data_IF_014174081877
#
_entry.id   IF_014174081877
#
_cell.length_a   1.000
_cell.length_b   1.000
_cell.length_c   1.000
_cell.angle_alpha   90.00
_cell.angle_beta   90.00
_cell.angle_gamma   90.00
#
_symmetry.space_group_name_H-M   'P 1'
#
loop_
_entity.id
_entity.type
_entity.pdbx_description
1 polymer ?
#
# COMPACT_ATOMS: atom_id res chain seq x y z
N UNK A 1 41.72 -28.00 -28.23
CA UNK A 1 40.98 -27.40 -27.64
C UNK A 1 40.49 -25.98 -27.31
N UNK A 2 39.11 -26.27 -26.48
CA UNK A 2 38.23 -25.33 -26.67
C UNK A 2 38.67 -23.79 -25.83
N UNK A 3 39.11 -22.94 -26.72
CA UNK A 3 39.52 -21.76 -26.28
C UNK A 3 38.46 -20.96 -25.71
N UNK A 4 38.42 -20.41 -24.46
CA UNK A 4 37.30 -19.90 -23.84
C UNK A 4 37.82 -18.24 -23.65
N UNK A 5 37.31 -17.34 -24.24
CA UNK A 5 37.58 -15.74 -23.78
C UNK A 5 36.63 -15.16 -23.31
N UNK A 6 36.99 -14.67 -21.69
CA UNK A 6 36.54 -14.50 -20.89
C UNK A 6 36.49 -13.20 -20.46
N UNK A 7 35.66 -12.08 -20.25
CA UNK A 7 35.53 -10.65 -19.82
C UNK A 7 35.07 -10.68 -18.28
N UNK A 8 35.79 -10.01 -17.82
CA UNK A 8 35.36 -9.87 -16.23
C UNK A 8 35.74 -8.48 -15.48
N UNK A 9 34.84 -7.54 -15.34
CA UNK A 9 34.37 -6.68 -14.78
C UNK A 9 33.64 -6.67 -13.67
N UNK A 10 33.53 -5.39 -12.66
CA UNK A 10 33.14 -5.47 -11.11
C UNK A 10 32.02 -6.06 -10.92
N UNK A 11 30.82 -6.02 -11.88
CA UNK A 11 29.61 -6.41 -11.51
C UNK A 11 28.98 -7.27 -13.30
N UNK A 12 30.41 -7.22 -13.91
CA UNK A 12 29.20 -8.06 -15.26
C UNK A 12 30.51 -9.02 -15.10
N UNK A 13 30.09 -10.26 -15.90
CA UNK A 13 31.01 -11.26 -16.33
C UNK A 13 30.37 -11.84 -17.80
N UNK A 14 31.75 -12.21 -18.74
CA UNK A 14 30.75 -12.75 -19.73
C UNK A 14 32.02 -13.74 -20.33
N UNK A 15 31.28 -14.64 -20.81
CA UNK A 15 32.51 -16.16 -21.51
C UNK A 15 31.97 -16.51 -22.60
N UNK A 16 32.84 -16.50 -23.81
CA UNK A 16 32.41 -17.13 -25.37
C UNK A 16 33.02 -18.39 -25.77
N UNK A 17 32.90 -19.48 -26.11
CA UNK A 17 33.71 -20.35 -26.46
C UNK A 17 33.58 -20.27 -28.02
N UNK A 18 35.11 -20.57 -28.54
CA UNK A 18 35.09 -20.14 -29.95
C UNK A 18 34.61 -21.29 -31.01
N UNK A 19 33.88 -22.62 -30.28
CA UNK A 19 33.12 -23.48 -30.61
C UNK A 19 31.83 -22.97 -30.92
N UNK A 20 31.43 -22.34 -30.29
CA UNK A 20 29.85 -21.86 -30.20
C UNK A 20 29.34 -20.28 -29.89
N UNK A 21 28.85 -20.15 -30.68
CA UNK A 21 27.97 -18.48 -31.25
C UNK A 21 27.57 -18.14 -30.19
N UNK A 22 27.14 -19.01 -28.83
CA UNK A 22 26.39 -18.78 -27.92
C UNK A 22 27.42 -17.87 -26.48
N UNK A 23 27.22 -16.50 -26.04
CA UNK A 23 27.99 -15.54 -25.23
C UNK A 23 27.22 -16.20 -23.94
N UNK A 24 27.85 -16.40 -22.69
CA UNK A 24 27.30 -16.47 -21.23
C UNK A 24 27.85 -15.50 -20.45
N UNK A 25 26.84 -14.43 -19.77
CA UNK A 25 27.13 -13.56 -19.39
C UNK A 25 25.71 -13.89 -18.07
N UNK A 26 26.70 -13.04 -16.69
CA UNK A 26 25.77 -12.82 -15.74
C UNK A 26 26.31 -11.15 -15.44
N UNK A 27 25.35 -10.90 -14.70
CA UNK A 27 25.41 -9.36 -14.16
C UNK A 27 24.82 -9.42 -12.49
N UNK A 28 26.01 -9.06 -11.25
CA UNK A 28 25.49 -8.49 -10.34
C UNK A 28 25.11 -7.05 -10.28
N UNK A 29 23.65 -7.09 -10.31
CA UNK A 29 22.99 -5.59 -10.07
C UNK A 29 22.94 -5.56 -8.56
N UNK A 30 23.28 -4.48 -7.77
CA UNK A 30 23.39 -3.85 -6.45
C UNK A 30 22.03 -2.80 -6.75
N UNK A 31 20.97 -2.52 -6.04
CA UNK A 31 20.43 -1.97 -6.39
C UNK A 31 19.70 -1.24 -5.12
N UNK A 32 20.07 0.59 -4.72
CA UNK A 32 19.48 1.63 -3.88
C UNK A 32 18.26 2.00 -3.93
N UNK A 33 17.36 1.20 -2.86
CA UNK A 33 15.69 1.81 -3.34
C UNK A 33 15.55 2.56 -2.09
N UNK A 34 15.54 3.88 -2.04
CA UNK A 34 14.74 4.53 -1.07
C UNK A 34 13.73 5.26 -1.57
N UNK A 35 12.49 5.41 -0.46
CA UNK A 35 11.22 5.87 -0.08
C UNK A 35 11.76 7.24 0.73
N UNK A 36 11.51 8.87 0.20
CA UNK A 36 11.36 9.69 0.95
C UNK A 36 10.43 10.88 0.96
N UNK A 37 10.52 11.76 1.67
CA UNK A 37 9.43 12.67 1.57
C UNK A 37 9.74 13.89 1.92
N UNK A 38 9.66 14.36 0.66
CA UNK A 38 10.68 16.06 0.53
C UNK A 38 9.39 17.31 0.41
N UNK A 39 9.63 18.82 0.90
CA UNK A 39 8.87 19.58 0.66
C UNK A 39 10.13 20.55 -0.07
N UNK A 40 9.34 21.26 -0.74
CA UNK A 40 10.09 22.60 -2.15
C UNK A 40 10.12 23.55 -0.93
N UNK A 41 9.09 23.96 -0.27
CA UNK A 41 9.11 25.32 0.69
C UNK A 41 8.35 24.94 1.79
N UNK A 42 8.95 25.90 2.90
CA UNK A 42 8.40 25.95 4.37
C UNK A 42 6.91 25.68 4.66
N UNK A 43 6.11 26.57 3.86
CA UNK A 43 4.53 25.93 3.59
C UNK A 43 4.09 24.93 2.74
N UNK A 44 4.92 24.69 1.89
CA UNK A 44 4.63 23.71 0.38
C UNK A 44 4.44 22.68 0.95
N UNK A 45 3.21 22.16 0.08
CA UNK A 45 2.88 20.59 0.60
C UNK A 45 3.94 19.26 0.38
N UNK A 46 3.96 18.27 1.36
CA UNK A 46 5.07 17.33 0.73
C UNK A 46 4.60 16.90 -0.21
N UNK A 47 5.79 16.25 -0.79
CA UNK A 47 5.51 15.00 -1.81
C UNK A 47 6.56 13.93 -1.64
N UNK A 48 6.21 12.73 -2.01
CA UNK A 48 6.97 11.61 -1.98
C UNK A 48 7.72 11.26 -2.96
N UNK A 49 8.78 10.34 -2.91
CA UNK A 49 9.32 10.30 -4.09
C UNK A 49 9.66 8.58 -3.92
N UNK A 50 10.40 7.83 -4.83
CA UNK A 50 11.22 6.59 -5.27
C UNK A 50 12.49 7.24 -5.85
N UNK A 51 13.20 7.07 -5.51
CA UNK A 51 14.38 7.13 -5.85
C UNK A 51 15.27 5.90 -6.18
N UNK A 52 15.74 5.37 -7.45
CA UNK A 52 16.13 4.34 -7.17
C UNK A 52 17.73 4.39 -7.81
N UNK A 53 19.18 3.75 -7.74
CA UNK A 53 20.39 4.27 -8.22
C UNK A 53 21.43 2.68 -7.59
N UNK A 54 22.51 2.96 -8.37
CA UNK A 54 23.31 1.72 -8.10
C UNK A 54 24.80 2.23 -8.09
N UNK A 55 25.46 1.78 -7.30
CA UNK A 55 26.88 1.90 -7.65
C UNK A 55 27.69 1.67 -8.86
N UNK A 56 27.14 0.59 -9.68
CA UNK A 56 27.20 0.16 -11.17
C UNK A 56 27.39 2.19 -11.84
N UNK A 57 28.49 2.46 -12.34
CA UNK A 57 28.61 3.03 -12.98
C UNK A 57 27.61 3.21 -14.66
N UNK A 58 27.53 1.57 -15.13
CA UNK A 58 27.37 1.29 -16.55
C UNK A 58 24.58 1.42 -15.96
N UNK A 59 25.16 1.30 -14.75
CA UNK A 59 23.55 1.12 -14.27
C UNK A 59 22.66 2.52 -14.98
N UNK A 60 22.00 1.98 -15.71
CA UNK A 60 20.92 3.22 -16.40
C UNK A 60 19.27 2.58 -16.47
N UNK A 61 18.33 3.60 -15.49
CA UNK A 61 17.37 3.27 -15.92
C UNK A 61 16.22 3.98 -17.03
N UNK A 62 15.90 4.16 -18.34
CA UNK A 62 15.55 5.00 -19.28
C UNK A 62 16.62 5.80 -19.89
N UNK A 63 17.98 5.64 -19.49
CA UNK A 63 18.99 6.07 -20.06
C UNK A 63 19.82 7.46 -18.70
N UNK A 64 19.05 6.93 -17.48
CA UNK A 64 19.52 7.62 -16.43
C UNK A 64 20.08 7.11 -15.76
N UNK A 65 21.19 7.64 -15.01
CA UNK A 65 21.98 6.81 -14.02
C UNK A 65 21.18 7.00 -12.78
N UNK A 66 20.41 7.99 -12.58
CA UNK A 66 19.66 7.88 -11.05
C UNK A 66 18.10 8.01 -11.47
N UNK A 67 17.36 7.13 -11.14
CA UNK A 67 15.70 7.12 -11.55
C UNK A 67 14.78 7.99 -10.45
N UNK A 68 14.06 8.54 -10.07
CA UNK A 68 13.55 9.52 -9.88
C UNK A 68 11.77 9.77 -9.94
N UNK A 69 11.40 8.85 -9.20
CA UNK A 69 9.38 9.26 -9.57
C UNK A 69 9.03 9.88 -8.40
N UNK A 70 7.83 10.49 -8.44
CA UNK A 70 6.87 10.92 -7.76
C UNK A 70 6.07 10.09 -7.40
N UNK A 71 5.79 9.58 -6.14
CA UNK A 71 4.47 8.84 -6.17
C UNK A 71 3.72 9.16 -5.35
N UNK A 72 2.13 9.01 -5.14
CA UNK A 72 1.31 9.92 -4.50
C UNK A 72 0.93 8.61 -3.47
N UNK A 73 1.77 8.43 -2.36
CA UNK A 73 1.82 7.63 -0.80
C UNK A 73 -0.33 7.96 -0.73
N UNK A 74 -0.99 7.37 -0.37
CA UNK A 74 -2.08 7.42 0.08
C UNK A 74 -2.13 8.01 1.34
N UNK A 75 -2.83 9.37 1.63
CA UNK A 75 -2.45 9.88 2.76
C UNK A 75 -3.58 9.00 3.72
N UNK A 76 -3.05 9.41 4.98
CA UNK A 76 -3.53 8.41 5.92
C UNK A 76 -4.99 9.59 6.11
N UNK A 77 -6.18 9.04 6.28
CA UNK A 77 -7.44 10.10 6.33
C UNK A 77 -8.11 9.37 7.86
N UNK A 78 -8.24 10.57 8.29
CA UNK A 78 -9.18 10.76 9.37
C UNK A 78 -10.76 10.87 9.10
N UNK A 79 -11.84 9.83 9.51
CA UNK A 79 -12.82 10.45 9.61
C UNK A 79 -13.67 10.41 10.87
N UNK A 80 -14.82 10.85 10.80
CA UNK A 80 -15.46 10.83 11.96
C UNK A 80 -16.95 10.95 11.17
N UNK A 81 -17.52 9.30 11.42
CA UNK A 81 -18.65 8.72 10.36
C UNK A 81 -19.95 8.91 11.17
N UNK A 82 -21.75 9.17 10.98
CA UNK A 82 -22.38 8.69 11.39
C UNK A 82 -22.61 7.45 10.65
N UNK A 83 -23.30 6.19 11.49
CA UNK A 83 -23.82 5.02 10.98
C UNK A 83 -24.97 5.01 11.23
N UNK A 84 -26.31 4.56 10.56
CA UNK A 84 -27.38 4.27 10.98
C UNK A 84 -27.54 3.12 10.19
N UNK A 85 -27.87 1.63 10.85
CA UNK A 85 -28.42 0.56 10.33
C UNK A 85 -29.65 0.20 10.58
N UNK A 86 -30.52 -0.36 9.77
CA UNK A 86 -31.93 -0.74 10.10
C UNK A 86 -31.46 -2.48 9.69
N UNK A 87 -31.81 -3.25 10.59
CA UNK A 87 -31.64 -4.70 10.08
C UNK A 87 -33.26 -5.30 10.44
N UNK A 88 -33.81 -6.10 9.34
CA UNK A 88 -35.03 -6.35 9.43
C UNK A 88 -35.17 -7.87 9.54
N UNK A 89 -35.74 -8.58 9.72
CA UNK A 89 -36.25 -10.16 10.26
C UNK A 89 -36.91 -10.42 8.86
N UNK A 90 -36.66 -11.32 8.01
CA UNK A 90 -37.76 -11.92 6.88
C UNK A 90 -38.95 -12.54 7.78
N UNK A 91 -38.29 -13.47 8.38
CA UNK A 91 -39.45 -14.34 9.30
C UNK A 91 -39.65 -13.84 10.57
N UNK A 92 -38.87 -13.22 11.56
CA UNK A 92 -39.10 -13.04 12.76
C UNK A 92 -39.17 -11.45 13.13
N UNK A 93 -40.36 -10.39 12.80
CA UNK A 93 -39.98 -9.46 12.60
C UNK A 93 -39.41 -8.60 14.50
N UNK A 94 -39.73 -9.31 15.31
CA UNK A 94 -39.33 -9.67 16.40
C UNK A 94 -37.82 -8.69 16.88
N UNK A 95 -37.05 -9.24 15.42
CA UNK A 95 -35.64 -9.16 15.25
C UNK A 95 -34.97 -7.77 14.78
N UNK A 96 -36.29 -7.13 14.48
CA UNK A 96 -36.21 -5.90 13.79
C UNK A 96 -35.48 -4.68 14.97
N UNK A 97 -33.56 -4.73 14.55
CA UNK A 97 -32.92 -3.51 15.13
C UNK A 97 -32.24 -2.10 14.32
N UNK A 98 -32.64 -1.28 14.93
CA UNK A 98 -32.20 0.20 14.68
C UNK A 98 -30.83 0.18 15.34
N UNK A 99 -29.80 0.24 14.79
CA UNK A 99 -28.39 0.92 15.40
C UNK A 99 -28.40 2.32 15.37
N UNK A 100 -27.96 3.34 15.94
CA UNK A 100 -27.43 4.64 15.57
C UNK A 100 -25.83 4.50 16.00
N UNK A 101 -25.44 5.34 15.30
CA UNK A 101 -23.81 5.62 16.10
C UNK A 101 -22.71 6.27 14.90
N UNK A 102 -21.49 7.17 16.52
CA UNK A 102 -20.75 7.30 15.53
C UNK A 102 -19.44 6.33 15.58
N UNK A 103 -18.22 6.40 14.23
CA UNK A 103 -17.10 5.82 14.48
C UNK A 103 -15.99 6.76 14.22
N UNK A 104 -15.16 6.73 14.49
CA UNK A 104 -13.94 7.59 14.36
C UNK A 104 -13.07 6.42 13.65
N UNK A 105 -12.09 6.63 12.17
CA UNK A 105 -11.48 5.82 11.31
C UNK A 105 -10.13 6.40 11.34
N UNK A 106 -9.22 5.50 10.81
CA UNK A 106 -7.71 5.69 10.68
C UNK A 106 -7.80 5.07 9.42
N UNK A 107 -7.69 5.60 7.99
CA UNK A 107 -7.16 4.96 7.12
C UNK A 107 -5.87 5.41 6.70
N UNK A 108 -4.64 4.71 7.27
CA UNK A 108 -3.05 4.72 7.22
C UNK A 108 -2.52 4.64 5.68
N UNK A 109 -3.11 3.54 5.29
CA UNK A 109 -2.43 3.10 3.99
C UNK A 109 -3.70 2.69 2.72
N UNK A 110 -4.83 3.42 3.18
CA UNK A 110 -5.65 3.70 2.47
C UNK A 110 -6.74 2.28 1.77
N UNK A 111 -5.85 1.33 2.46
CA UNK A 111 -6.56 0.08 2.31
C UNK A 111 -7.11 -0.28 3.46
N UNK A 112 -6.81 -0.41 5.03
CA UNK A 112 -7.18 -0.66 6.21
C UNK A 112 -7.50 0.28 6.23
N UNK A 113 -8.81 0.55 7.29
CA UNK A 113 -9.62 1.55 8.22
C UNK A 113 -10.47 0.45 9.30
N UNK A 114 -8.74 0.44 10.37
CA UNK A 114 -9.20 0.37 11.43
C UNK A 114 -10.44 1.50 11.92
N UNK A 115 -10.94 1.27 12.78
CA UNK A 115 -12.57 2.17 13.40
C UNK A 115 -12.47 1.79 14.89
N UNK A 116 -13.06 2.38 15.45
CA UNK A 116 -13.80 2.65 16.67
C UNK A 116 -15.19 3.55 16.90
N UNK A 117 -15.89 3.13 17.72
CA UNK A 117 -17.10 3.71 17.60
C UNK A 117 -18.49 3.37 19.31
N UNK A 118 -19.03 4.21 19.18
CA UNK A 118 -20.04 4.25 20.06
C UNK A 118 -21.51 4.50 19.76
N UNK A 119 -22.43 4.10 20.31
CA UNK A 119 -24.03 4.55 19.66
C UNK A 119 -25.29 3.34 20.45
N UNK A 120 -26.09 3.72 20.29
CA UNK A 120 -26.99 2.86 20.39
C UNK A 120 -27.80 2.16 19.75
N UNK A 121 -28.39 0.71 20.05
CA UNK A 121 -29.32 -0.19 19.74
C UNK A 121 -30.80 -0.07 19.68
N UNK A 122 -31.94 0.33 19.45
CA UNK A 122 -32.78 0.61 19.66
C UNK A 122 -33.93 -1.18 18.70
N UNK A 123 -33.81 -1.85 20.16
CA UNK A 123 -34.90 -2.86 19.74
C UNK A 123 -36.36 -2.48 19.58
N UNK A 124 -36.87 -2.45 17.90
CA UNK A 124 -38.23 -2.29 17.32
C UNK A 124 -39.23 -2.85 18.14
N UNK A 125 -38.74 -3.89 18.76
CA UNK A 125 -40.08 -4.85 19.28
C UNK A 125 -39.79 -4.78 21.09
N UNK A 126 -41.31 -4.82 21.68
CA UNK A 126 -41.11 -4.61 23.38
C UNK A 126 -40.81 -3.24 23.70
N UNK A 127 -41.54 -2.14 23.41
CA UNK A 127 -41.17 -0.78 24.33
C UNK A 127 -40.08 -0.24 23.89
N UNK A 128 -39.08 -0.52 22.55
CA UNK A 128 -38.10 0.39 22.33
C UNK A 128 -36.88 0.31 23.29
N UNK A 129 -36.90 -0.71 24.05
CA UNK A 129 -34.90 -0.63 24.65
C UNK A 129 -34.28 -0.56 24.19
N UNK A 130 -33.39 0.74 24.77
CA UNK A 130 -32.30 1.20 23.93
C UNK A 130 -31.01 0.49 24.82
N UNK A 131 -30.28 -0.05 24.44
CA UNK A 131 -29.12 -0.47 24.60
C UNK A 131 -27.58 0.60 24.07
N UNK A 132 -26.80 1.16 25.01
CA UNK A 132 -25.68 1.80 24.70
C UNK A 132 -24.56 0.11 24.58
N UNK A 133 -23.59 0.70 22.75
CA UNK A 133 -22.66 -0.43 22.35
C UNK A 133 -21.58 0.45 22.32
N UNK A 134 -20.32 0.07 22.62
CA UNK A 134 -19.08 0.76 21.67
C UNK A 134 -18.46 -0.78 20.87
N UNK A 135 -18.22 -0.62 19.97
CA UNK A 135 -17.42 -1.61 18.91
C UNK A 135 -16.20 -1.12 17.82
N UNK A 136 -15.01 -1.83 17.76
CA UNK A 136 -13.94 -1.71 17.01
C UNK A 136 -14.23 -2.64 16.58
N UNK A 137 -13.36 -2.37 14.73
CA UNK A 137 -12.81 -3.08 13.48
C UNK A 137 -12.46 -2.66 12.61
N UNK A 138 -12.26 -3.29 11.69
CA UNK A 138 -10.97 -2.77 10.59
C UNK A 138 -11.98 -3.20 9.37
N UNK A 139 -11.92 -2.60 8.59
CA UNK A 139 -12.45 -2.68 6.88
C UNK A 139 -11.48 -2.59 6.25
N UNK A 140 -11.56 -3.42 5.27
CA UNK A 140 -10.58 -3.27 4.24
C UNK A 140 -10.88 -3.71 2.74
N UNK A 141 -10.45 -1.95 2.41
CA UNK A 141 -11.30 -2.11 0.79
C UNK A 141 -10.16 -3.45 -0.08
N UNK A 142 -10.78 -3.95 -0.89
CA UNK A 142 -10.30 -4.85 -1.53
C UNK A 142 -10.27 -4.84 -3.23
N UNK A 143 -11.24 -3.61 -3.49
CA UNK A 143 -11.05 -3.43 -4.99
C UNK A 143 -10.26 -2.50 -5.53
N UNK A 144 -9.21 -1.81 -4.79
CA UNK A 144 -8.01 -0.97 -5.74
C UNK A 144 -6.69 -1.74 -5.56
N UNK A 145 -6.91 -2.73 -6.94
CA UNK A 145 -5.62 -3.25 -6.69
C UNK A 145 -5.11 -2.52 -8.15
#
# INVERSE_FOLDING_TARGET
MNITTTYTGPHFWAATNSSSQAIRYRYHAVLDIIGYRKRKSLFGRYRNFIDVSSPDPDFHINGLERYKKPVAFPKDRFALTWNSTLVTGLRDQQSNLLSTGLQFHITPDGRLSPYIGAGYLYSLYNAGKMVPYIQGGINMDLLKF
#
